data_IF_895683270277
#
_entry.id   IF_895683270277
#
_cell.length_a   1.000
_cell.length_b   1.000
_cell.length_c   1.000
_cell.angle_alpha   90.00
_cell.angle_beta   90.00
_cell.angle_gamma   90.00
#
_symmetry.space_group_name_H-M   'P 1'
#
loop_
_entity.id
_entity.type
_entity.pdbx_description
1 polymer ?
#
# COMPACT_ATOMS: atom_id res chain seq x y z
N UNK A 1 -13.86 2.51 -16.73
CA UNK A 1 -13.54 1.27 -16.52
C UNK A 1 -11.64 1.66 -16.86
N UNK A 2 -11.32 2.15 -17.90
CA UNK A 2 -9.81 1.90 -18.29
C UNK A 2 -9.02 3.11 -17.19
N UNK A 3 -9.95 4.10 -16.97
CA UNK A 3 -9.14 5.45 -16.12
C UNK A 3 -8.79 4.86 -14.91
N UNK A 4 -9.50 4.01 -13.98
CA UNK A 4 -9.48 3.51 -12.93
C UNK A 4 -8.10 2.68 -13.13
N UNK A 5 -8.06 2.11 -13.72
CA UNK A 5 -6.95 0.82 -13.86
C UNK A 5 -5.86 1.90 -13.86
N UNK A 6 -5.40 2.64 -15.05
CA UNK A 6 -4.55 3.87 -15.65
C UNK A 6 -4.19 4.82 -14.06
N UNK A 7 -5.24 5.07 -13.41
CA UNK A 7 -4.91 5.50 -11.82
C UNK A 7 -4.02 4.82 -10.87
N UNK A 8 -4.73 3.58 -10.88
CA UNK A 8 -4.08 2.57 -9.60
C UNK A 8 -2.49 2.14 -10.37
N UNK A 9 -2.58 2.05 -11.57
CA UNK A 9 -1.04 2.00 -12.15
C UNK A 9 0.47 3.18 -12.15
N UNK A 10 -0.75 4.36 -12.43
CA UNK A 10 0.16 5.75 -11.82
C UNK A 10 0.34 5.68 -10.51
N UNK A 11 -1.20 5.60 -9.61
CA UNK A 11 -0.79 5.74 -8.10
C UNK A 11 0.49 4.62 -7.24
N UNK A 12 0.39 3.76 -7.93
CA UNK A 12 1.44 2.38 -7.54
C UNK A 12 3.09 2.61 -8.41
N UNK A 13 3.36 3.35 -9.75
CA UNK A 13 4.40 3.25 -9.58
C UNK A 13 5.49 4.78 -8.68
N UNK A 14 4.31 5.53 -8.82
CA UNK A 14 4.69 6.97 -7.77
C UNK A 14 5.04 6.67 -6.24
N UNK A 15 4.55 5.63 -5.81
CA UNK A 15 4.40 5.13 -4.32
C UNK A 15 5.44 4.25 -4.53
N UNK A 16 6.38 3.50 -5.15
CA UNK A 16 7.10 3.00 -5.40
C UNK A 16 8.81 4.04 -5.70
N UNK A 17 8.64 4.89 -6.43
CA UNK A 17 9.45 5.77 -7.13
C UNK A 17 9.79 6.99 -5.28
N UNK A 18 9.00 7.24 -4.85
CA UNK A 18 8.93 8.05 -3.94
C UNK A 18 9.20 6.65 -2.31
N UNK A 19 9.45 5.79 -2.65
CA UNK A 19 9.59 4.91 -1.63
C UNK A 19 8.83 4.94 -0.07
N UNK A 20 7.93 5.25 -0.36
CA UNK A 20 6.42 5.45 0.92
C UNK A 20 6.70 4.14 1.58
N UNK A 21 6.49 3.32 0.99
CA UNK A 21 6.35 1.88 2.15
C UNK A 21 7.00 0.45 1.18
N UNK A 22 7.39 -0.20 1.65
CA UNK A 22 7.82 -1.35 0.98
C UNK A 22 7.42 -2.69 2.03
N UNK A 23 7.99 -3.89 0.92
CA UNK A 23 7.86 -4.96 1.55
C UNK A 23 8.36 -5.30 3.17
N UNK A 24 7.50 -5.79 3.85
CA UNK A 24 7.49 -6.07 5.53
C UNK A 24 7.21 -4.45 6.00
N UNK A 25 7.34 -3.31 5.79
CA UNK A 25 6.71 -2.58 6.48
C UNK A 25 5.24 -2.60 7.39
N UNK A 26 5.34 -2.11 8.39
CA UNK A 26 4.18 -1.59 9.26
C UNK A 26 3.43 -0.74 8.98
N UNK A 27 2.09 -0.81 8.39
CA UNK A 27 1.67 0.56 7.74
C UNK A 27 0.65 0.86 8.29
N UNK A 28 -0.24 1.65 8.26
CA UNK A 28 -1.45 2.51 8.75
C UNK A 28 -2.39 2.86 7.37
N UNK A 29 -3.14 2.29 7.17
CA UNK A 29 -3.35 2.96 5.66
C UNK A 29 -5.07 2.33 5.72
N UNK A 30 -5.98 3.36 5.16
CA UNK A 30 -7.70 4.00 5.12
C UNK A 30 -8.05 2.75 6.74
N UNK A 31 -8.66 2.36 6.39
CA UNK A 31 -9.16 1.36 7.72
C UNK A 31 -8.18 -0.10 8.08
N UNK A 32 -6.92 -0.21 7.56
CA UNK A 32 -6.30 -1.59 7.57
C UNK A 32 -5.15 -1.11 8.36
N UNK A 33 -4.38 -1.80 9.97
CA UNK A 33 -3.14 -1.79 10.02
C UNK A 33 -2.89 -3.04 9.78
N UNK A 34 -1.28 -3.54 9.13
CA UNK A 34 -0.83 -4.28 9.63
C UNK A 34 0.39 -4.09 8.39
N UNK A 35 1.34 -5.37 8.33
CA UNK A 35 2.50 -5.37 7.72
C UNK A 35 2.28 -5.84 5.60
N UNK A 36 3.10 -4.85 5.04
CA UNK A 36 2.72 -5.46 3.76
C UNK A 36 3.51 -6.46 3.43
N UNK A 37 2.88 -7.22 2.81
CA UNK A 37 3.08 -8.51 2.35
C UNK A 37 3.42 -8.78 0.96
N UNK A 38 3.19 -7.90 0.15
CA UNK A 38 3.41 -7.20 -1.29
C UNK A 38 2.62 -6.30 -1.97
N UNK A 39 3.54 -5.77 -2.64
CA UNK A 39 3.22 -4.27 -3.46
C UNK A 39 3.78 -4.85 -5.00
N UNK A 40 2.51 -4.41 -5.66
CA UNK A 40 2.38 -4.29 -7.22
C UNK A 40 1.98 -3.47 -8.08
N UNK A 41 2.40 -3.25 -9.08
CA UNK A 41 1.85 -2.05 -10.16
C UNK A 41 0.11 -1.51 -9.28
N UNK A 42 -0.66 -2.53 -9.55
CA UNK A 42 -2.19 -1.96 -9.15
C UNK A 42 -2.36 -2.16 -7.74
N UNK A 43 -2.08 -3.30 -7.43
CA UNK A 43 -2.46 -4.15 -6.00
C UNK A 43 -1.42 -3.43 -4.56
N UNK A 44 -1.87 -3.67 -3.57
CA UNK A 44 -1.05 -3.94 -2.37
C UNK A 44 -1.24 -4.24 -1.47
N UNK A 45 -0.98 -5.34 -1.03
CA UNK A 45 -1.54 -6.59 -0.43
C UNK A 45 -0.92 -6.32 1.27
N UNK A 46 -2.14 -6.42 2.64
CA UNK A 46 -1.16 -6.12 3.38
C UNK A 46 -1.92 -7.25 4.35
N UNK A 47 -1.08 -7.67 5.29
CA UNK A 47 -1.77 -8.35 6.17
C UNK A 47 -1.87 -7.83 7.90
N UNK A 48 -3.12 -8.16 8.31
CA UNK A 48 -3.89 -7.39 9.39
C UNK A 48 -3.35 -8.36 10.79
N UNK A 49 -3.27 -8.08 12.24
CA UNK A 49 -2.95 -8.62 13.35
C UNK A 49 -3.76 -10.07 13.75
N UNK A 50 -4.86 -10.00 12.48
CA UNK A 50 -5.42 -11.40 12.65
C UNK A 50 -5.43 -12.37 11.80
N UNK A 51 -4.76 -11.62 11.17
CA UNK A 51 -4.07 -12.87 9.88
C UNK A 51 -4.89 -12.86 8.30
N UNK A 52 -5.75 -11.74 8.47
CA UNK A 52 -6.36 -11.50 7.12
C UNK A 52 -5.70 -10.75 6.11
N UNK A 53 -5.46 -10.90 4.96
CA UNK A 53 -5.04 -10.62 3.68
C UNK A 53 -6.37 -9.37 3.38
N UNK A 54 -5.48 -8.24 3.17
CA UNK A 54 -6.59 -7.26 2.70
C UNK A 54 -5.61 -6.94 1.21
N UNK A 55 -6.45 -6.69 -0.25
CA UNK A 55 -6.12 -6.23 -1.31
C UNK A 55 -6.46 -4.89 -1.61
N UNK A 56 -5.54 -3.92 -1.46
CA UNK A 56 -5.68 -2.41 -2.03
C UNK A 56 -5.30 -1.75 -3.12
N UNK A 57 -6.70 -1.18 -3.82
CA UNK A 57 -6.17 -0.56 -5.47
C UNK A 57 -5.43 0.37 -5.27
N UNK A 58 -4.24 0.60 -5.50
CA UNK A 58 -3.16 2.03 -5.52
C UNK A 58 -3.42 3.10 -5.49
N UNK A 59 -4.24 3.31 -6.71
CA UNK A 59 -5.11 4.48 -6.92
C UNK A 59 -6.51 4.67 -5.52
N UNK A 60 -6.87 3.83 -4.58
CA UNK A 60 -7.50 4.69 -3.64
C UNK A 60 -6.84 4.83 -2.41
N UNK A 61 -5.85 4.53 -2.68
CA UNK A 61 -4.40 4.88 -1.20
C UNK A 61 -4.07 6.52 -1.42
N UNK A 62 -5.30 7.12 -0.87
CA UNK A 62 -4.57 8.34 -0.74
C UNK A 62 -3.44 9.26 0.26
N UNK A 63 -3.32 7.97 1.11
CA UNK A 63 -2.49 8.17 2.35
C UNK A 63 -2.37 7.05 2.80
N UNK A 64 -0.44 7.04 3.13
CA UNK A 64 -0.17 5.98 4.07
C UNK A 64 0.45 6.20 5.36
N UNK A 65 0.55 5.96 6.41
CA UNK A 65 1.20 6.00 7.67
C UNK A 65 2.21 4.47 7.43
N UNK A 66 3.49 4.72 7.36
CA UNK A 66 4.42 4.38 7.31
C UNK A 66 5.41 4.39 8.72
N UNK A 67 4.62 2.84 9.82
CA UNK A 67 5.14 3.28 11.00
C UNK A 67 6.41 2.71 11.33
N UNK A 68 7.30 2.11 10.40
CA UNK A 68 8.59 1.31 10.37
C UNK A 68 9.41 2.56 9.78
N UNK A 69 9.70 3.43 9.04
CA UNK A 69 10.44 4.68 8.40
C UNK A 69 10.21 5.67 9.33
N UNK A 70 9.71 5.55 10.68
CA UNK A 70 9.75 6.93 11.33
C UNK A 70 10.27 6.71 12.37
N UNK A 71 10.99 5.55 12.76
CA UNK A 71 12.39 5.15 13.64
C UNK A 71 13.40 5.29 13.45
N UNK A 72 14.19 5.47 12.65
CA UNK A 72 15.16 5.73 11.90
C UNK A 72 15.81 7.67 11.88
#
# INVERSE_FOLDING_TARGET
GAQTIVRDVLSGILMLVEDQYGVGDQVDVLDVKGTVEKVGLRITVIKDAAGTLWYLRNGEILKIGNLSQAKN
#
